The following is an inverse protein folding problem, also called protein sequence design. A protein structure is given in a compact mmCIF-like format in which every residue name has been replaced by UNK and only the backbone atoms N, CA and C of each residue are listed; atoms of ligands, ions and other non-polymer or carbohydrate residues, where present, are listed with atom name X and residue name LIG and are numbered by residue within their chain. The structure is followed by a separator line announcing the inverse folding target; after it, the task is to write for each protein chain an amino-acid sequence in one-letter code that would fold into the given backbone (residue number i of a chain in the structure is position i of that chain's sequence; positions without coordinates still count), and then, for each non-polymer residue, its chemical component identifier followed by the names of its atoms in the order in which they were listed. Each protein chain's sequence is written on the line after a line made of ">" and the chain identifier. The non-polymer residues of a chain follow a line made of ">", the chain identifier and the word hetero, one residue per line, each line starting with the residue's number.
data_IF_560928575167
#
_entry.id   IF_560928575167
#
_cell.length_a   1.000
_cell.length_b   1.000
_cell.length_c   1.000
_cell.angle_alpha   90.00
_cell.angle_beta   90.00
_cell.angle_gamma   90.00
#
_symmetry.space_group_name_H-M   'P 1'
#
loop_
_entity.id
_entity.type
_entity.pdbx_description
1 polymer ?
#
# COMPACT_ATOMS: atom_id res chain seq x y z
N UNK A 1 2.76 2.25 -10.63
CA UNK A 1 3.48 1.49 -9.99
C UNK A 1 2.33 0.10 -9.67
N UNK A 2 2.75 -0.79 -8.86
CA UNK A 2 2.01 -2.22 -9.00
C UNK A 2 0.85 -1.92 -8.63
N UNK A 3 0.32 -0.99 -7.83
CA UNK A 3 -0.87 -0.47 -6.77
C UNK A 3 -1.97 0.02 -8.40
N UNK A 4 -1.29 0.93 -8.83
CA UNK A 4 -2.05 1.49 -10.53
C UNK A 4 -2.36 0.49 -11.29
N UNK A 5 -1.61 -0.31 -11.47
CA UNK A 5 -1.59 -1.93 -12.71
C UNK A 5 -2.82 -2.79 -11.90
N UNK A 6 -2.71 -2.67 -10.72
CA UNK A 6 -4.19 -3.36 -9.95
C UNK A 6 -5.57 -2.75 -10.21
N UNK A 7 -5.28 -1.47 -9.69
CA UNK A 7 -6.63 -0.47 -9.76
C UNK A 7 -7.32 -0.54 -11.11
N UNK A 8 -6.30 -0.47 -12.00
CA UNK A 8 -6.96 -0.68 -13.54
C UNK A 8 -7.50 -1.59 -14.47
N UNK A 9 -7.00 -2.79 -13.51
CA UNK A 9 -7.76 -3.98 -13.93
C UNK A 9 -8.72 -4.27 -12.72
N UNK A 10 -8.54 -3.97 -11.66
CA UNK A 10 -9.83 -4.43 -11.11
C UNK A 10 -11.07 -3.00 -11.90
N UNK A 11 -11.02 -1.90 -11.77
CA UNK A 11 -12.03 -1.03 -12.36
C UNK A 11 -12.93 -1.54 -13.41
N UNK A 12 -11.74 -2.30 -14.88
CA UNK A 12 -12.20 -2.75 -15.78
C UNK A 12 -12.86 -4.01 -15.51
N UNK A 13 -12.32 -4.86 -15.16
CA UNK A 13 -13.49 -6.14 -14.76
C UNK A 13 -13.97 -6.87 -14.15
N UNK A 14 -13.57 -5.93 -12.64
CA UNK A 14 -14.20 -6.63 -11.13
C UNK A 14 -13.81 -5.59 -10.21
N UNK A 15 -14.71 -4.13 -10.02
CA UNK A 15 -14.63 -3.37 -8.90
C UNK A 15 -14.32 -4.06 -7.74
N UNK A 16 -13.16 -4.06 -6.64
CA UNK A 16 -13.12 -4.41 -5.88
C UNK A 16 -12.72 -2.96 -5.06
N UNK A 17 -12.57 -3.01 -2.95
CA UNK A 17 -12.01 -2.41 -2.37
C UNK A 17 -10.33 -2.54 -2.61
N UNK A 18 -9.80 -1.16 -2.80
CA UNK A 18 -8.22 -1.67 -3.10
C UNK A 18 -7.43 -0.72 -1.93
N UNK A 19 -6.69 -0.89 -1.04
CA UNK A 19 -5.63 0.27 -0.46
C UNK A 19 -4.12 -0.17 -0.76
N UNK A 20 -3.53 0.86 -1.25
CA UNK A 20 -2.20 0.95 -1.12
C UNK A 20 -1.28 0.75 -0.19
N UNK A 21 -0.05 0.24 -0.31
CA UNK A 21 0.97 0.13 0.49
C UNK A 21 2.21 0.43 0.02
N UNK A 22 3.01 1.24 0.50
CA UNK A 22 4.15 2.34 -0.76
C UNK A 22 4.29 3.20 0.23
N UNK A 23 5.29 4.55 -0.85
CA UNK A 23 5.88 5.20 -0.53
C UNK A 23 4.91 6.52 -0.83
N UNK A 24 4.28 7.27 -0.02
CA UNK A 24 3.35 8.17 -0.32
C UNK A 24 3.68 9.67 -0.90
N UNK A 25 4.30 8.94 -2.28
CA UNK A 25 4.76 10.58 -3.39
C UNK A 25 5.86 11.34 -2.16
N UNK A 26 7.02 10.84 -1.62
CA UNK A 26 8.02 11.57 -1.16
C UNK A 26 9.34 10.92 -1.45
N UNK A 27 10.35 11.61 -1.34
CA UNK A 27 11.95 11.44 -1.34
C UNK A 27 12.06 10.37 -0.73
N UNK A 28 13.59 9.53 -0.78
CA UNK A 28 13.92 8.73 0.17
C UNK A 28 14.91 9.54 0.80
N UNK A 29 15.26 9.19 1.80
CA UNK A 29 15.85 9.28 3.09
C UNK A 29 17.14 8.59 3.62
N UNK A 30 18.35 8.97 3.94
CA UNK A 30 19.13 8.54 4.65
C UNK A 30 18.97 7.76 5.95
N UNK A 31 19.57 6.57 6.05
CA UNK A 31 19.09 5.81 7.69
C UNK A 31 19.19 4.05 6.93
N UNK A 32 18.97 3.28 7.85
CA UNK A 32 18.82 2.20 8.13
C UNK A 32 17.79 1.50 7.32
N UNK A 33 18.01 0.02 6.25
CA UNK A 33 16.84 -0.10 5.98
C UNK A 33 15.47 -0.50 6.74
N UNK A 34 15.82 -1.10 8.19
CA UNK A 34 14.81 -1.33 8.90
C UNK A 34 13.59 -0.25 9.56
N UNK A 35 14.23 1.35 9.69
CA UNK A 35 13.68 2.37 10.14
C UNK A 35 13.37 3.10 9.28
N UNK A 36 13.89 2.83 7.82
CA UNK A 36 13.52 3.66 6.93
C UNK A 36 11.86 2.52 5.96
N UNK A 37 11.87 1.36 6.32
CA UNK A 37 11.03 0.96 6.10
C UNK A 37 9.69 0.64 7.33
N UNK A 38 10.12 0.98 8.19
CA UNK A 38 9.36 1.66 9.75
C UNK A 38 8.59 3.14 9.13
N UNK A 39 9.47 4.00 8.91
CA UNK A 39 9.23 5.58 8.57
C UNK A 39 8.26 5.17 7.87
N UNK A 40 8.50 4.78 6.53
CA UNK A 40 7.23 4.60 5.62
C UNK A 40 6.06 3.50 6.07
N UNK A 41 5.99 3.38 6.36
CA UNK A 41 4.82 2.36 6.51
C UNK A 41 5.10 1.34 6.16
N UNK A 42 6.04 0.88 5.73
CA UNK A 42 6.22 -0.29 4.22
C UNK A 42 6.66 -1.79 5.76
N UNK A 43 5.60 -1.88 7.06
CA UNK A 43 5.77 -3.57 7.26
C UNK A 43 4.85 -3.91 7.26
N UNK A 44 4.96 -5.24 8.24
CA UNK A 44 3.90 -6.52 8.31
C UNK A 44 2.75 -5.72 9.12
N UNK A 45 2.83 -4.99 9.46
CA UNK A 45 1.85 -4.12 10.83
C UNK A 45 0.46 -3.36 9.77
N UNK A 46 1.54 -2.70 9.01
CA UNK A 46 0.30 -1.91 8.18
C UNK A 46 0.12 -2.31 6.97
N UNK A 47 0.55 -3.36 6.47
CA UNK A 47 -0.42 -4.17 5.75
C UNK A 47 -1.73 -5.19 5.78
N UNK A 48 -1.16 -5.31 7.48
CA UNK A 48 -2.53 -5.95 8.03
C UNK A 48 -3.59 -5.19 8.14
N UNK A 49 -2.90 -3.77 8.51
CA UNK A 49 -3.73 -2.33 8.56
C UNK A 49 -4.75 -2.34 7.27
N UNK A 50 -3.92 -1.58 6.25
CA UNK A 50 -4.20 -1.85 5.10
C UNK A 50 -5.48 -3.29 4.32
N UNK A 51 -5.18 -4.21 4.33
CA UNK A 51 -6.03 -5.59 4.27
C UNK A 51 -7.16 -5.49 5.46
N UNK A 52 -7.14 -5.16 6.39
CA UNK A 52 -8.72 -4.93 7.41
C UNK A 52 -9.31 -3.88 6.57
N UNK A 53 -8.96 -2.67 6.40
CA UNK A 53 -9.44 -1.78 5.86
C UNK A 53 -10.29 -1.90 4.05
N UNK A 54 -9.71 -2.96 3.74
CA UNK A 54 -9.92 -2.95 2.39
C UNK A 54 -11.34 -4.30 3.00
N UNK A 55 -11.06 -4.91 3.47
CA UNK A 55 -12.52 -5.98 3.63
C UNK A 55 -13.50 -5.45 4.18
N UNK A 56 -13.66 -4.70 5.39
CA UNK A 56 -14.21 -3.68 5.85
C UNK A 56 -15.14 -2.80 4.66
N UNK A 57 -14.70 -2.54 3.73
CA UNK A 57 -15.58 -1.59 2.23
C UNK A 57 -16.38 -2.42 1.49
N UNK A 58 -16.25 -3.93 1.82
CA UNK A 58 -16.38 -5.22 0.61
C UNK A 58 -18.33 -5.07 1.47
#
# INVERSE_FOLDING_TARGET
>A
GLGDSIAQTLISNHPAPLEYVGVNDSFGESGTPTQLLEKYGLNAENIVKAAKKALKRK
#
